data_IF_616788876020
#
_entry.id   IF_616788876020
#
_cell.length_a   1.000
_cell.length_b   1.000
_cell.length_c   1.000
_cell.angle_alpha   90.00
_cell.angle_beta   90.00
_cell.angle_gamma   90.00
#
_symmetry.space_group_name_H-M   'P 1'
#
loop_
_entity.id
_entity.type
_entity.pdbx_description
1 polymer ?
#
# COMPACT_ATOMS: atom_id res chain seq x y z
N UNK A 1 14.57 0.20 1.62
CA UNK A 1 13.82 -0.24 0.57
C UNK A 1 12.93 0.04 0.12
N UNK A 2 12.12 0.20 -0.80
CA UNK A 2 10.68 0.62 -0.90
C UNK A 2 10.90 -0.15 -2.40
N UNK A 3 10.08 -1.70 -2.27
CA UNK A 3 9.86 -2.32 -3.29
C UNK A 3 8.41 -2.24 -3.55
N UNK A 4 8.12 -1.14 -4.11
CA UNK A 4 6.83 -0.77 -4.29
C UNK A 4 5.97 -1.92 -4.72
N UNK A 5 6.31 -2.45 -5.78
CA UNK A 5 5.76 -3.83 -6.25
C UNK A 5 5.32 -4.83 -5.47
N UNK A 6 6.85 -5.03 -4.41
CA UNK A 6 6.30 -6.07 -3.32
C UNK A 6 4.81 -5.67 -1.98
N UNK A 7 5.24 -4.47 -2.31
CA UNK A 7 4.18 -3.85 -0.91
C UNK A 7 2.83 -3.90 -1.98
N UNK A 8 2.53 -3.77 -3.21
CA UNK A 8 1.27 -3.55 -4.07
C UNK A 8 0.79 -5.23 -3.83
N UNK A 9 1.63 -6.05 -4.04
CA UNK A 9 1.73 -7.81 -3.76
C UNK A 9 0.82 -7.90 -2.40
N UNK A 10 1.43 -7.18 -1.25
CA UNK A 10 1.15 -7.32 -0.26
C UNK A 10 -0.35 -6.84 0.46
N UNK A 11 -0.36 -6.18 -0.55
CA UNK A 11 -2.07 -4.96 -0.08
C UNK A 11 -2.77 -6.22 -1.00
N UNK A 12 -2.82 -6.93 -2.09
CA UNK A 12 -3.47 -8.07 -3.05
C UNK A 12 -3.64 -8.82 -1.88
N UNK A 13 -2.51 -9.45 -1.70
CA UNK A 13 -2.44 -11.04 -0.54
C UNK A 13 -3.20 -10.78 0.74
N UNK A 14 -3.15 -9.57 1.59
CA UNK A 14 -4.32 -8.86 2.55
C UNK A 14 -5.76 -9.09 2.24
N UNK A 15 -6.05 -8.87 0.83
CA UNK A 15 -7.77 -8.55 0.31
C UNK A 15 -7.95 -10.20 0.51
N UNK A 16 -7.00 -10.99 -0.59
CA UNK A 16 -7.73 -12.49 -0.95
C UNK A 16 -7.48 -13.23 0.37
N UNK A 17 -6.89 -13.19 1.15
CA UNK A 17 -6.98 -14.04 2.57
C UNK A 17 -8.04 -13.56 3.21
N UNK A 18 -8.78 -12.00 2.89
CA UNK A 18 -10.04 -11.76 3.95
C UNK A 18 -11.05 -12.50 2.59
N UNK A 19 -10.64 -12.96 1.85
CA UNK A 19 -12.20 -13.69 0.62
C UNK A 19 -12.54 -12.32 -0.44
N UNK A 20 -11.76 -11.41 -0.41
CA UNK A 20 -12.11 -10.86 -1.87
C UNK A 20 -11.53 -11.30 -3.14
N UNK A 21 -11.99 -11.37 -4.32
CA UNK A 21 -11.75 -11.34 -5.45
C UNK A 21 -11.10 -9.96 -5.46
N UNK A 22 -9.73 -10.12 -6.00
CA UNK A 22 -8.51 -8.16 -6.35
C UNK A 22 -8.43 -8.42 -7.84
N UNK A 23 -9.22 -6.98 -8.61
CA UNK A 23 -8.43 -7.01 -9.74
C UNK A 23 -7.60 -6.18 -9.48
N UNK A 24 -6.92 -5.81 -10.64
CA UNK A 24 -5.59 -4.78 -10.96
C UNK A 24 -6.84 -3.66 -12.15
N UNK A 25 -7.20 -2.69 -11.99
CA UNK A 25 -7.72 -2.11 -12.92
C UNK A 25 -7.30 -1.32 -14.05
N UNK A 26 -6.10 -1.46 -13.79
CA UNK A 26 -4.94 -0.77 -14.69
C UNK A 26 -5.58 0.63 -15.61
N UNK A 27 -5.96 1.79 -15.18
CA UNK A 27 -6.55 2.96 -15.57
C UNK A 27 -5.82 3.50 -16.55
N UNK A 28 -6.30 4.30 -17.39
CA UNK A 28 -5.40 5.22 -18.08
C UNK A 28 -4.74 6.26 -17.34
N UNK A 29 -3.39 6.63 -17.39
CA UNK A 29 -2.69 7.67 -16.58
C UNK A 29 -1.80 7.00 -15.02
N UNK A 30 -2.37 5.92 -15.02
CA UNK A 30 -1.86 5.01 -13.52
C UNK A 30 -0.86 3.83 -14.02
N UNK A 31 -0.74 3.90 -15.30
CA UNK A 31 0.71 2.61 -15.88
C UNK A 31 1.77 3.07 -15.99
N UNK A 32 2.27 4.04 -16.18
CA UNK A 32 3.40 5.19 -16.27
C UNK A 32 4.30 5.15 -14.66
N UNK A 33 5.08 4.27 -14.28
CA UNK A 33 6.01 4.54 -13.27
C UNK A 33 6.63 5.64 -13.51
N UNK A 34 5.97 6.97 -13.25
CA UNK A 34 7.73 7.95 -13.16
C UNK A 34 8.49 7.63 -12.46
N UNK A 35 9.89 7.25 -12.53
CA UNK A 35 10.75 7.01 -11.86
C UNK A 35 10.81 7.08 -10.25
N UNK A 36 9.87 7.35 -9.61
CA UNK A 36 10.16 7.82 -8.57
C UNK A 36 8.78 8.00 -7.71
N UNK A 37 7.62 7.43 -8.79
CA UNK A 37 6.39 7.34 -7.97
C UNK A 37 5.51 6.52 -9.13
N UNK A 38 4.84 5.55 -8.40
CA UNK A 38 3.88 4.65 -8.23
C UNK A 38 2.49 4.91 -8.11
N UNK A 39 1.64 4.43 -8.96
CA UNK A 39 0.05 4.63 -8.94
C UNK A 39 -0.57 3.88 -9.14
N UNK A 40 -1.80 2.94 -8.33
CA UNK A 40 -2.49 1.72 -9.04
C UNK A 40 -3.67 2.05 -8.34
N UNK A 41 -4.63 1.09 -9.15
CA UNK A 41 -6.10 0.86 -8.71
C UNK A 41 -6.44 0.08 -8.61
N UNK A 42 -6.61 -0.73 -7.70
CA UNK A 42 -7.27 -1.95 -6.83
C UNK A 42 -9.00 -2.28 -6.46
N UNK A 43 -9.96 -3.23 -7.79
CA UNK A 43 -11.16 -3.13 -7.23
C UNK A 43 -10.89 -4.42 -6.69
N UNK A 44 -11.84 -4.66 -5.45
CA UNK A 44 -11.59 -5.79 -4.81
C UNK A 44 -13.23 -6.26 -4.45
N UNK A 45 -14.13 -7.37 -4.01
CA UNK A 45 -14.80 -7.65 -4.33
C UNK A 45 -14.97 -9.03 -3.37
N UNK A 46 -16.24 -9.17 -2.94
CA UNK A 46 -16.60 -10.26 -1.88
C UNK A 46 -18.25 -10.60 -1.62
N UNK A 47 -18.84 -11.65 -1.99
CA UNK A 47 -20.39 -11.90 -1.64
C UNK A 47 -20.51 -11.76 0.26
N UNK A 48 -21.45 -10.76 0.52
CA UNK A 48 -21.99 -10.01 1.65
C UNK A 48 -23.33 -11.09 1.50
N UNK A 49 -23.74 -11.81 2.00
CA UNK A 49 -25.41 -12.35 1.92
C UNK A 49 -26.15 -12.12 0.17
N UNK A 50 -27.19 -12.06 0.24
CA UNK A 50 -27.39 -11.72 -1.14
C UNK A 50 -26.60 -10.55 -2.12
N UNK A 51 -25.89 -9.57 -0.95
CA UNK A 51 -25.47 -8.61 -1.78
C UNK A 51 -23.85 -8.75 -2.21
N UNK A 52 -23.30 -7.88 -2.94
CA UNK A 52 -21.67 -7.75 -3.13
C UNK A 52 -21.20 -6.72 -2.19
N UNK A 53 -20.18 -6.75 -1.14
CA UNK A 53 -19.07 -5.72 -1.27
C UNK A 53 -18.43 -5.47 -1.85
N UNK A 54 -18.13 -4.26 -2.32
CA UNK A 54 -16.90 -3.87 -3.21
C UNK A 54 -16.43 -2.80 -2.15
N UNK A 55 -14.89 -2.82 -2.67
CA UNK A 55 -13.73 -1.99 -1.81
C UNK A 55 -12.80 -1.61 -3.40
N UNK A 56 -12.62 -0.42 -3.63
CA UNK A 56 -12.15 0.12 -4.16
C UNK A 56 -10.69 1.17 -3.95
N UNK A 57 -9.25 0.67 -4.07
CA UNK A 57 -8.35 1.03 -3.31
C UNK A 57 -7.56 2.19 -4.83
N UNK A 58 -7.17 2.96 -3.84
CA UNK A 58 -6.28 3.93 -4.62
C UNK A 58 -4.93 3.58 -3.79
N UNK A 59 -3.89 3.51 -4.85
CA UNK A 59 -2.55 2.93 -4.07
C UNK A 59 -1.45 4.12 -4.63
N UNK A 60 -0.42 5.13 -3.78
CA UNK A 60 -0.01 5.97 -4.39
C UNK A 60 1.57 6.04 -3.28
N UNK A 61 2.63 5.32 -4.08
CA UNK A 61 4.09 5.27 -3.45
C UNK A 61 4.62 6.77 -4.13
N UNK A 62 5.37 6.86 -2.97
CA UNK A 62 6.84 8.21 -3.67
C UNK A 62 8.05 7.63 -3.33
N UNK A 63 8.78 7.87 -3.80
CA UNK A 63 10.32 7.53 -2.95
C UNK A 63 11.02 9.04 -2.79
N UNK A 64 11.68 8.80 -1.70
CA UNK A 64 12.48 9.91 -1.51
C UNK A 64 14.11 9.43 -1.17
N UNK A 65 15.16 10.27 -1.74
CA UNK A 65 16.45 10.05 -1.23
C UNK A 65 16.87 10.57 -0.47
N UNK A 66 17.17 10.68 0.49
CA UNK A 66 17.63 11.00 1.97
C UNK A 66 19.38 10.90 2.51
N UNK A 67 19.90 11.95 1.74
CA UNK A 67 21.57 11.91 2.16
C UNK A 67 21.73 11.83 3.34
N UNK A 68 21.75 10.69 4.46
CA UNK A 68 22.41 11.18 5.83
C UNK A 68 24.35 11.33 5.86
N UNK A 69 24.42 12.27 6.11
CA UNK A 69 25.80 12.75 6.36
C UNK A 69 26.11 12.26 7.98
N UNK A 70 27.34 11.84 8.23
CA UNK A 70 27.65 11.29 9.29
C UNK A 70 29.17 11.77 9.36
N UNK A 71 29.28 12.78 10.74
CA UNK A 71 30.93 13.06 11.18
C UNK A 71 31.26 11.73 12.22
N UNK A 72 32.60 11.57 11.99
CA UNK A 72 32.74 10.68 12.47
C UNK A 72 34.15 11.28 13.31
N UNK A 73 34.65 11.01 14.55
CA UNK A 73 35.83 11.53 15.26
C UNK A 73 36.92 11.17 14.27
N UNK A 74 37.96 11.90 13.45
CA UNK A 74 38.89 11.93 13.21
C UNK A 74 38.61 12.65 11.69
N UNK A 75 37.75 13.08 11.01
CA UNK A 75 37.72 13.94 10.10
C UNK A 75 37.53 13.38 8.38
N UNK A 76 36.99 11.94 8.64
CA UNK A 76 36.39 11.00 7.83
C UNK A 76 35.04 11.70 7.59
N UNK A 77 34.65 11.69 6.41
CA UNK A 77 33.18 12.21 5.99
C UNK A 77 32.46 10.77 5.26
N UNK A 78 31.71 9.99 5.74
CA UNK A 78 31.00 9.20 5.01
C UNK A 78 29.56 9.27 4.73
N UNK A 79 28.99 9.47 3.36
CA UNK A 79 27.85 9.62 3.26
C UNK A 79 27.11 8.27 2.43
N UNK A 80 26.41 8.38 3.34
CA UNK A 80 25.29 7.10 3.16
C UNK A 80 23.73 7.65 2.57
N UNK A 81 23.92 7.31 1.13
CA UNK A 81 22.26 7.61 0.65
C UNK A 81 21.39 6.49 1.42
N UNK A 82 20.26 7.01 2.03
CA UNK A 82 19.36 6.47 2.92
C UNK A 82 17.62 6.62 1.92
N UNK A 83 17.38 5.13 1.13
CA UNK A 83 16.14 5.30 0.31
C UNK A 83 15.03 5.36 1.27
N UNK A 84 13.91 6.55 1.54
CA UNK A 84 13.36 6.70 2.14
C UNK A 84 12.11 6.87 1.16
N UNK A 85 10.33 6.72 1.89
CA UNK A 85 9.42 7.40 0.77
C UNK A 85 7.74 6.37 1.39
N UNK A 86 7.14 7.23 0.80
CA UNK A 86 5.61 7.01 1.58
C UNK A 86 4.98 6.32 0.88
N UNK A 87 4.15 5.55 1.15
CA UNK A 87 3.05 5.14 0.73
C UNK A 87 1.46 5.31 1.61
N UNK A 88 0.89 5.93 0.68
CA UNK A 88 -0.96 6.32 0.57
C UNK A 88 -1.86 5.70 0.20
N UNK A 89 -2.61 4.69 1.27
CA UNK A 89 -3.85 4.11 0.42
C UNK A 89 -5.03 4.99 0.83
N UNK A 90 -5.54 4.64 -0.87
CA UNK A 90 -6.57 5.88 -0.59
C UNK A 90 -7.69 4.40 -0.29
N UNK A 91 -8.99 4.90 0.31
CA UNK A 91 -10.39 3.40 0.19
C UNK A 91 -11.14 3.98 0.60
N UNK A 92 -12.48 3.64 -0.49
CA UNK A 92 -13.69 3.47 -0.55
C UNK A 92 -14.65 2.13 -0.61
N UNK A 93 -15.36 1.77 0.13
CA UNK A 93 -16.21 0.63 0.41
C UNK A 93 -17.83 0.77 -0.23
N UNK A 94 -18.35 -0.03 -0.26
CA UNK A 94 -19.52 -0.13 -0.92
C UNK A 94 -20.42 -1.36 -0.77
N UNK A 95 -21.33 -1.28 0.26
CA UNK A 95 -22.32 -2.33 0.48
C UNK A 95 -23.95 -2.05 0.47
N UNK A 96 -24.29 -2.39 -0.58
CA UNK A 96 -26.04 -1.79 -0.48
C UNK A 96 -26.60 -2.10 0.66
N UNK A 97 -27.54 -1.24 1.62
CA UNK A 97 -28.48 -1.07 2.35
C UNK A 97 -27.33 -1.22 3.76
N UNK A 98 -26.44 -1.41 3.53
CA UNK A 98 -25.78 -1.17 5.00
C UNK A 98 -24.17 -0.54 5.13
N UNK A 99 -24.20 -0.08 5.54
CA UNK A 99 -22.80 1.02 5.79
C UNK A 99 -21.84 0.30 6.94
N UNK A 100 -22.59 -0.62 7.92
CA UNK A 100 -21.47 -0.65 8.96
C UNK A 100 -20.56 -2.34 8.48
N UNK A 101 -20.89 -2.92 8.19
CA UNK A 101 -20.19 -4.25 6.97
C UNK A 101 -18.98 -3.28 6.84
N UNK A 102 -18.70 -2.71 6.37
CA UNK A 102 -18.20 -2.38 5.16
C UNK A 102 -17.38 -1.26 5.96
N UNK A 103 -17.71 0.00 7.19
CA UNK A 103 -17.00 -0.20 7.83
C UNK A 103 -16.01 -0.78 8.80
N UNK A 104 -16.18 -1.81 9.33
CA UNK A 104 -15.73 -2.65 10.23
C UNK A 104 -14.57 -3.74 9.10
N UNK A 105 -14.97 -3.76 7.86
CA UNK A 105 -14.15 -4.30 6.84
C UNK A 105 -13.07 -3.18 6.37
N UNK A 106 -12.77 -2.04 6.64
CA UNK A 106 -12.06 -0.98 6.21
C UNK A 106 -11.60 -0.96 7.68
N UNK A 107 -11.64 -1.45 8.73
CA UNK A 107 -10.95 -0.59 9.52
C UNK A 107 -9.91 -1.88 9.74
N UNK A 108 -10.59 -2.85 9.41
CA UNK A 108 -10.01 -4.13 9.72
C UNK A 108 -8.50 -4.46 8.44
N UNK A 109 -9.16 -4.42 7.49
CA UNK A 109 -7.82 -4.11 6.07
C UNK A 109 -6.62 -3.06 6.71
N UNK A 110 -7.36 -1.59 7.26
CA UNK A 110 -6.53 -0.91 7.98
C UNK A 110 -4.97 -1.61 8.86
N UNK A 111 -6.00 -2.37 9.82
CA UNK A 111 -5.09 -3.22 10.65
C UNK A 111 -4.09 -3.48 10.21
N UNK A 112 -5.03 -4.83 9.19
CA UNK A 112 -4.21 -5.74 9.05
C UNK A 112 -2.61 -5.47 8.07
N UNK A 113 -3.14 -4.03 7.28
CA UNK A 113 -2.06 -3.66 6.47
C UNK A 113 -1.02 -3.12 7.29
N UNK A 114 -1.48 -2.37 8.41
CA UNK A 114 -0.94 -2.03 9.21
C UNK A 114 0.92 -2.85 10.06
N UNK A 115 0.12 -3.56 10.32
CA UNK A 115 0.37 -4.82 11.01
C UNK A 115 1.44 -5.85 10.51
N UNK A 116 1.29 -6.03 9.05
CA UNK A 116 1.94 -6.47 7.40
C UNK A 116 3.18 -5.69 8.01
N UNK A 117 2.66 -4.43 7.11
CA UNK A 117 4.03 -3.42 7.22
C UNK A 117 4.86 -2.82 8.15
N UNK A 118 4.29 -3.39 9.54
CA UNK A 118 5.66 -2.68 10.87
C UNK A 118 6.66 -3.88 10.79
N UNK A 119 5.80 -5.50 10.58
CA UNK A 119 6.71 -6.73 10.89
C UNK A 119 8.00 -6.54 9.75
N UNK A 120 7.81 -5.85 8.54
CA UNK A 120 8.47 -6.37 7.70
C UNK A 120 10.12 -5.13 8.47
N UNK A 121 11.09 -6.13 8.42
CA UNK A 121 12.31 -5.35 8.76
C UNK A 121 12.86 -4.45 7.84
N UNK A 122 13.25 -2.87 8.32
CA UNK A 122 14.00 -2.24 7.28
C UNK A 122 15.48 -3.07 7.01
N UNK A 123 15.40 -4.00 6.04
CA UNK A 123 16.82 -4.77 5.31
C UNK A 123 17.94 -3.70 5.40
N UNK A 124 18.69 -3.97 6.28
CA UNK A 124 20.09 -3.02 6.06
C UNK A 124 21.29 -3.31 5.13
#
# INVERSE_FOLDING_TARGET
MIPEEMRLDDIMTVLRIRGFEVEDLRLPGTTAPEADSMRRWLGARRAHGPYSMSILLYVEGTRYQTRRERQVHGGMKYETSVDSGELRIYAIGWLPRDSEPVVREMNALRQDLHERFDRLPARR
#
